data_IF_462833705708
#
_entry.id   IF_462833705708
#
_cell.length_a   1.000
_cell.length_b   1.000
_cell.length_c   1.000
_cell.angle_alpha   90.00
_cell.angle_beta   90.00
_cell.angle_gamma   90.00
#
_symmetry.space_group_name_H-M   'P 1'
#
loop_
_entity.id
_entity.type
_entity.pdbx_description
1 polymer ?
#
# COMPACT_ATOMS: atom_id res chain seq x y z
N UNK A 1 -21.53 18.61 -9.98
CA UNK A 1 -21.37 18.15 -8.81
C UNK A 1 -20.43 17.06 -8.32
N UNK A 2 -19.09 17.12 -8.10
CA UNK A 2 -18.12 16.30 -7.63
C UNK A 2 -18.58 15.63 -6.45
N UNK A 3 -19.69 14.42 -6.41
CA UNK A 3 -19.17 13.98 -5.00
C UNK A 3 -18.09 13.21 -4.73
N UNK A 4 -17.45 13.78 -3.75
CA UNK A 4 -16.23 13.08 -2.91
C UNK A 4 -16.81 11.42 -2.73
N UNK A 5 -15.92 10.92 -3.72
CA UNK A 5 -15.81 9.34 -3.84
C UNK A 5 -14.92 8.98 -2.37
N UNK A 6 -15.02 9.47 -1.41
CA UNK A 6 -14.31 8.94 -0.17
C UNK A 6 -14.38 8.02 0.68
N UNK A 7 -15.38 6.92 0.19
CA UNK A 7 -16.02 5.89 0.75
C UNK A 7 -15.95 5.04 -0.38
N UNK A 8 -15.63 3.23 -0.43
CA UNK A 8 -16.57 2.26 -1.26
C UNK A 8 -17.59 1.67 -0.48
N UNK A 9 -18.59 1.31 -1.34
CA UNK A 9 -19.92 1.04 -0.76
C UNK A 9 -20.52 -0.60 -1.35
N UNK A 10 -21.06 -1.38 -0.81
CA UNK A 10 -21.47 -2.36 -1.36
C UNK A 10 -22.49 -3.07 -0.16
N UNK A 11 -24.17 -4.06 -0.72
CA UNK A 11 -24.76 -4.70 -0.35
C UNK A 11 -25.30 -3.98 1.54
N UNK A 12 -25.36 -2.48 1.27
CA UNK A 12 -25.61 -2.16 2.66
C UNK A 12 -24.18 -2.22 3.36
N UNK A 13 -23.15 -2.00 3.47
CA UNK A 13 -22.19 -2.02 3.84
C UNK A 13 -21.11 -0.14 3.20
N UNK A 14 -20.31 0.21 3.71
CA UNK A 14 -19.46 1.24 3.42
C UNK A 14 -17.91 1.10 4.31
N UNK A 15 -16.92 1.40 3.23
CA UNK A 15 -15.78 1.28 4.00
C UNK A 15 -14.81 2.07 3.62
N UNK A 16 -13.80 2.87 3.98
CA UNK A 16 -13.08 3.95 3.86
C UNK A 16 -11.37 3.55 5.22
N UNK A 17 -10.23 4.10 4.17
CA UNK A 17 -9.68 4.46 5.07
C UNK A 17 -9.01 5.95 5.43
N UNK A 18 -8.55 6.19 6.76
CA UNK A 18 -8.12 7.73 6.67
C UNK A 18 -6.64 7.39 7.28
N UNK A 19 -5.86 8.68 7.37
CA UNK A 19 -4.19 8.27 7.56
C UNK A 19 -3.92 9.64 8.13
N UNK A 20 -3.64 9.14 9.36
CA UNK A 20 -3.64 10.39 10.30
C UNK A 20 -5.28 11.70 10.68
N UNK A 21 -6.55 10.36 10.66
CA UNK A 21 -7.22 10.65 10.82
C UNK A 21 -8.29 11.31 9.46
N UNK A 22 -7.23 11.86 8.54
CA UNK A 22 -8.36 12.29 7.31
C UNK A 22 -8.31 11.36 6.57
N UNK A 23 -9.95 10.90 5.75
CA UNK A 23 -10.34 10.13 4.63
C UNK A 23 -9.22 10.02 3.78
N UNK A 24 -8.63 8.96 3.12
CA UNK A 24 -8.11 9.21 1.86
C UNK A 24 -8.96 9.06 0.43
N UNK A 25 -8.61 10.01 -0.59
CA UNK A 25 -8.68 9.96 -1.60
C UNK A 25 -8.63 8.79 -1.88
N UNK A 26 -10.63 8.16 -2.94
CA UNK A 26 -10.05 7.16 -3.88
C UNK A 26 -10.00 7.35 -5.31
N UNK A 27 -9.25 6.30 -5.77
CA UNK A 27 -8.86 6.02 -7.33
C UNK A 27 -8.97 4.61 -7.82
N UNK A 28 -9.70 4.88 -8.91
CA UNK A 28 -9.53 4.13 -10.19
C UNK A 28 -10.73 2.86 -9.40
N UNK A 29 -12.08 3.30 -8.78
CA UNK A 29 -13.05 2.80 -8.20
C UNK A 29 -13.69 1.92 -9.04
N UNK A 30 -13.82 0.63 -8.67
CA UNK A 30 -14.24 -0.09 -9.30
C UNK A 30 -15.33 -0.93 -8.42
N UNK A 31 -16.19 -1.67 -8.96
CA UNK A 31 -17.14 -2.19 -8.67
C UNK A 31 -17.93 -3.53 -9.23
N UNK A 32 -17.42 -4.86 -8.79
CA UNK A 32 -17.57 -6.07 -9.15
C UNK A 32 -18.82 -6.39 -8.84
N UNK A 33 -19.51 -7.03 -9.28
CA UNK A 33 -20.90 -8.00 -8.96
C UNK A 33 -20.06 -9.32 -8.63
N UNK A 34 -20.24 -9.68 -7.43
CA UNK A 34 -19.87 -11.61 -7.61
C UNK A 34 -21.14 -12.50 -7.46
N UNK A 35 -19.86 -13.33 -8.34
CA UNK A 35 -21.01 -14.98 -7.84
C UNK A 35 -22.13 -15.30 -6.61
N UNK A 36 -22.55 -16.67 -6.97
CA UNK A 36 -23.11 -17.15 -5.90
C UNK A 36 -22.53 -16.95 -4.41
N UNK A 37 -21.08 -17.26 -4.57
CA UNK A 37 -20.42 -17.73 -3.65
C UNK A 37 -19.61 -16.48 -3.19
N UNK A 38 -18.60 -15.78 -4.06
CA UNK A 38 -18.12 -14.75 -3.20
C UNK A 38 -18.67 -13.30 -2.98
N UNK A 39 -19.64 -13.39 -3.75
CA UNK A 39 -20.43 -11.75 -3.50
C UNK A 39 -19.54 -10.59 -4.00
N UNK A 40 -20.20 -9.50 -3.69
CA UNK A 40 -20.19 -8.51 -4.56
C UNK A 40 -19.11 -7.79 -4.03
N UNK A 41 -18.08 -6.99 -4.43
CA UNK A 41 -16.98 -6.38 -4.46
C UNK A 41 -16.27 -4.82 -4.98
N UNK A 42 -16.15 -4.34 -4.10
CA UNK A 42 -15.44 -2.72 -4.38
C UNK A 42 -13.87 -3.05 -4.40
N UNK A 43 -13.21 -2.14 -5.21
CA UNK A 43 -11.68 -1.94 -5.03
C UNK A 43 -11.64 -0.50 -5.65
N UNK A 44 -10.95 -0.07 -4.95
CA UNK A 44 -9.93 1.27 -5.24
C UNK A 44 -8.31 1.35 -4.82
N UNK A 45 -8.12 2.31 -5.27
CA UNK A 45 -6.25 2.64 -5.15
C UNK A 45 -6.31 3.88 -3.82
N UNK A 46 -5.34 3.87 -2.90
CA UNK A 46 -5.23 5.00 -1.91
C UNK A 46 -4.08 5.39 -1.70
N UNK A 47 -3.39 6.58 -1.81
CA UNK A 47 -2.66 7.29 -1.08
C UNK A 47 -1.83 6.58 0.59
N UNK A 48 -0.27 6.05 0.09
CA UNK A 48 -0.19 6.02 1.55
C UNK A 48 1.42 6.68 1.48
N UNK A 49 1.34 7.01 3.05
CA UNK A 49 3.01 7.53 3.39
C UNK A 49 3.55 6.84 4.58
N UNK A 50 4.94 6.53 4.10
CA UNK A 50 5.43 6.07 5.04
C UNK A 50 5.61 6.72 6.57
N UNK A 51 5.79 5.63 7.75
CA UNK A 51 5.29 6.60 9.48
C UNK A 51 4.43 7.04 9.52
N UNK A 52 3.08 7.45 8.77
CA UNK A 52 1.93 7.96 9.20
C UNK A 52 0.62 6.81 9.68
N UNK A 53 0.40 6.71 10.38
CA UNK A 53 -0.73 6.12 11.36
C UNK A 53 -1.94 5.91 10.39
N UNK A 54 -2.76 4.66 9.77
CA UNK A 54 -3.90 4.63 9.06
C UNK A 54 -4.79 3.76 10.27
N UNK A 55 -6.02 4.35 9.99
CA UNK A 55 -7.81 3.22 10.16
C UNK A 55 -8.32 2.93 9.65
N UNK A 56 -9.06 2.05 9.26
CA UNK A 56 -9.95 1.06 8.71
C UNK A 56 -11.23 1.81 9.46
N UNK A 57 -12.39 2.23 8.59
CA UNK A 57 -13.77 2.55 8.90
C UNK A 57 -14.23 1.95 8.09
N UNK A 58 -15.39 1.46 8.84
CA UNK A 58 -16.33 0.51 8.20
C UNK A 58 -18.34 1.32 9.27
N UNK A 59 -18.83 1.14 7.77
CA UNK A 59 -19.89 1.16 8.24
C UNK A 59 -21.17 0.88 7.97
N UNK A 60 -22.15 0.26 8.55
CA UNK A 60 -24.01 -0.65 7.76
C UNK A 60 -24.91 0.69 8.09
N UNK A 61 -25.67 -0.14 6.71
CA UNK A 61 -26.91 0.32 6.89
C UNK A 61 -27.71 -0.22 8.05
N UNK A 62 -28.79 0.44 8.21
CA UNK A 62 -29.64 -0.03 9.31
C UNK A 62 -30.35 -1.45 9.08
N UNK A 63 -30.01 -2.73 9.82
CA UNK A 63 -30.57 -3.85 9.43
C UNK A 63 -30.68 -4.46 10.60
N UNK A 64 -31.48 -5.60 10.96
CA UNK A 64 -31.67 -6.19 12.16
C UNK A 64 -30.31 -7.54 12.47
N UNK A 65 -29.36 -7.34 11.31
CA UNK A 65 -28.58 -8.52 11.13
C UNK A 65 -26.94 -8.00 12.06
N UNK A 66 -26.58 -9.03 12.92
CA UNK A 66 -25.14 -8.48 13.03
C UNK A 66 -24.09 -9.27 12.04
N UNK A 67 -23.19 -8.25 12.48
CA UNK A 67 -22.16 -8.63 11.39
C UNK A 67 -20.92 -8.59 11.28
N UNK A 68 -19.50 -9.12 10.54
CA UNK A 68 -18.72 -9.55 11.07
C UNK A 68 -17.67 -8.63 10.01
N UNK A 69 -16.54 -8.30 9.99
CA UNK A 69 -15.25 -7.94 9.53
C UNK A 69 -14.15 -8.43 9.68
N UNK A 70 -13.72 -9.01 8.98
CA UNK A 70 -12.18 -10.01 8.42
C UNK A 70 -11.40 -9.20 7.78
N UNK A 71 -10.48 -8.43 8.48
CA UNK A 71 -9.39 -7.79 8.07
C UNK A 71 -7.78 -8.31 7.53
N UNK A 72 -7.49 -8.07 6.23
CA UNK A 72 -6.54 -8.71 5.97
C UNK A 72 -5.55 -7.20 5.57
N UNK A 73 -4.25 -7.62 5.83
CA UNK A 73 -3.08 -6.58 5.70
C UNK A 73 -2.22 -7.23 5.52
N UNK A 74 -1.49 -7.00 3.86
CA UNK A 74 -0.52 -7.51 3.27
C UNK A 74 -0.74 -8.81 3.08
N UNK A 75 -2.20 -9.18 2.94
CA UNK A 75 -2.74 -11.07 3.18
C UNK A 75 -2.40 -11.51 4.10
N UNK A 76 -2.48 -10.78 5.48
CA UNK A 76 -2.25 -11.76 6.32
C UNK A 76 -3.68 -11.24 7.17
N UNK A 77 -4.98 -12.85 7.76
CA UNK A 77 -6.01 -12.28 8.32
C UNK A 77 -5.33 -11.26 10.15
N UNK A 78 -5.43 -9.96 10.45
CA UNK A 78 -4.95 -9.29 11.26
C UNK A 78 -6.81 -8.85 12.60
N UNK A 79 -7.57 -8.94 11.79
CA UNK A 79 -8.62 -8.72 12.63
C UNK A 79 -10.19 -9.53 12.33
N UNK A 80 -10.79 -9.63 13.31
CA UNK A 80 -12.11 -10.88 13.24
C UNK A 80 -12.47 -10.12 14.24
N UNK A 81 -13.88 -9.15 13.89
CA UNK A 81 -14.47 -8.20 14.64
C UNK A 81 -16.09 -8.43 14.40
N UNK A 82 -16.90 -9.02 15.69
CA UNK A 82 -18.50 -9.28 15.25
C UNK A 82 -18.99 -7.91 15.84
N UNK A 83 -19.48 -7.49 15.22
CA UNK A 83 -20.55 -6.14 16.24
C UNK A 83 -21.93 -6.64 15.29
N UNK A 84 -22.70 -5.95 16.90
CA UNK A 84 -23.93 -6.55 17.30
C UNK A 84 -25.21 -5.27 16.37
N UNK A 85 -25.87 -6.20 15.64
CA UNK A 85 -27.19 -4.96 15.12
C UNK A 85 -27.79 -3.87 15.53
N UNK A 86 -27.89 -3.72 16.68
CA UNK A 86 -27.88 -2.30 17.60
C UNK A 86 -26.91 -1.12 17.00
N UNK A 87 -25.49 -1.55 16.80
CA UNK A 87 -24.54 -0.85 16.66
C UNK A 87 -24.63 -0.18 15.03
N UNK A 88 -25.19 1.11 14.71
CA UNK A 88 -25.21 1.77 13.47
C UNK A 88 -23.99 2.63 13.38
N UNK A 89 -23.15 3.13 14.27
CA UNK A 89 -22.22 4.00 14.42
C UNK A 89 -21.08 3.48 13.77
N UNK A 90 -20.23 4.48 12.67
CA UNK A 90 -18.77 4.29 12.04
C UNK A 90 -18.11 3.41 13.20
N UNK A 91 -17.60 1.87 12.90
CA UNK A 91 -16.41 0.89 13.68
C UNK A 91 -15.41 2.00 12.94
N UNK A 92 -14.31 2.14 13.90
CA UNK A 92 -13.03 2.67 13.34
C UNK A 92 -11.93 1.09 14.17
N UNK A 93 -11.05 0.87 13.34
CA UNK A 93 -9.94 -0.29 13.43
C UNK A 93 -8.83 0.58 13.30
N UNK A 94 -7.99 0.86 14.36
CA UNK A 94 -6.94 1.60 14.24
C UNK A 94 -5.79 0.66 14.76
N UNK A 95 -6.07 -0.67 15.66
CA UNK A 95 -5.18 -1.20 16.23
C UNK A 95 -5.61 -2.31 16.13
N UNK A 96 -4.40 -3.76 16.48
CA UNK A 96 -4.73 -4.90 16.22
C UNK A 96 -4.36 -5.59 17.81
N UNK A 97 -5.17 -6.75 17.66
CA UNK A 97 -4.76 -7.33 19.01
C UNK A 97 -3.87 -8.27 19.40
N UNK A 98 -2.34 -8.33 20.06
CA UNK A 98 -1.43 -9.05 20.16
C UNK A 98 -1.13 -10.06 21.10
N UNK A 99 -2.40 -9.48 21.97
CA UNK A 99 -2.70 -10.61 23.37
C UNK A 99 -3.92 -9.68 23.59
N UNK A 100 -4.62 -10.77 24.72
CA UNK A 100 -5.59 -10.10 25.76
C UNK A 100 -5.96 -8.62 25.73
N UNK A 101 -4.70 -8.07 25.93
CA UNK A 101 -4.72 -6.76 26.97
C UNK A 101 -3.62 -6.30 26.45
N UNK A 102 -3.22 -6.34 25.21
CA UNK A 102 -2.24 -5.31 24.41
C UNK A 102 -2.64 -5.89 22.73
N UNK A 103 -2.35 -4.03 22.00
CA UNK A 103 -2.49 -4.18 20.79
C UNK A 103 -1.85 -2.93 20.00
N UNK A 104 -1.33 -3.05 18.91
CA UNK A 104 -0.43 -2.64 18.30
C UNK A 104 -1.18 -1.42 17.70
N UNK A 105 -0.49 -0.29 16.96
CA UNK A 105 -1.43 0.90 16.02
C UNK A 105 -0.98 0.10 14.52
N UNK A 106 -1.62 0.72 13.52
CA UNK A 106 -1.39 0.61 12.22
C UNK A 106 -0.89 1.41 11.82
N UNK A 107 0.28 1.35 10.68
CA UNK A 107 1.34 1.96 10.25
C UNK A 107 1.59 1.73 8.69
N UNK A 108 1.63 2.68 7.81
CA UNK A 108 2.02 2.65 6.60
C UNK A 108 3.98 2.74 7.05
N UNK A 109 4.95 1.84 6.53
CA UNK A 109 5.91 2.62 6.64
C UNK A 109 6.73 1.80 5.11
N UNK A 110 8.12 1.93 5.11
CA UNK A 110 9.16 1.76 3.92
C UNK A 110 9.15 -0.20 3.87
N UNK A 111 9.52 -0.44 2.95
CA UNK A 111 9.69 -1.79 2.50
C UNK A 111 10.81 -2.04 2.60
N UNK A 112 11.18 -2.56 3.83
CA UNK A 112 12.43 -3.50 4.35
C UNK A 112 12.59 -4.32 3.12
N UNK A 113 14.06 -4.28 1.72
CA UNK A 113 14.10 -4.61 1.00
C UNK A 113 15.29 -6.02 1.14
N UNK A 114 16.09 -6.87 0.81
CA UNK A 114 16.92 -7.48 0.68
C UNK A 114 17.43 -8.46 -0.61
N UNK A 115 18.58 -8.56 -0.64
CA UNK A 115 19.19 -9.26 -1.72
C UNK A 115 19.62 -11.04 -1.95
N UNK A 116 18.73 -11.24 -0.28
CA UNK A 116 19.41 -12.43 -0.06
C UNK A 116 18.19 -13.47 -0.43
N UNK A 117 18.11 -14.23 -1.97
CA UNK A 117 17.26 -15.28 -2.56
C UNK A 117 16.60 -16.28 -1.45
N UNK A 118 16.97 -16.28 -0.45
CA UNK A 118 16.29 -17.36 1.07
C UNK A 118 14.68 -16.58 0.86
N UNK A 119 14.84 -15.35 1.04
CA UNK A 119 13.32 -14.51 0.78
C UNK A 119 12.86 -14.65 -0.41
N UNK A 120 12.73 -15.58 -1.45
CA UNK A 120 12.15 -15.97 -2.63
C UNK A 120 10.74 -16.88 -2.45
N UNK A 121 11.15 -17.44 -1.62
CA UNK A 121 10.14 -18.78 -1.07
C UNK A 121 9.20 -18.46 -0.04
N UNK A 122 9.00 -17.08 0.30
CA UNK A 122 8.23 -16.95 0.66
C UNK A 122 6.97 -16.55 0.44
N UNK A 123 5.85 -17.27 0.37
CA UNK A 123 4.35 -17.20 0.11
C UNK A 123 3.24 -15.89 0.44
N UNK A 124 3.89 -15.30 1.79
CA UNK A 124 2.81 -14.27 1.80
C UNK A 124 3.17 -13.09 0.93
N UNK A 125 4.27 -12.87 0.70
CA UNK A 125 4.90 -11.76 -0.10
C UNK A 125 4.01 -11.45 -1.62
N UNK A 126 2.71 -11.77 -1.74
CA UNK A 126 2.15 -11.65 -3.12
C UNK A 126 0.98 -10.73 -2.80
N UNK A 127 0.68 -10.47 -1.75
CA UNK A 127 -0.18 -9.51 -1.13
C UNK A 127 0.12 -8.06 -0.38
N UNK A 128 1.21 -7.78 -0.92
CA UNK A 128 1.89 -7.16 0.11
C UNK A 128 1.46 -5.37 -0.83
N UNK A 129 0.91 -4.51 0.20
CA UNK A 129 0.05 -3.54 -0.77
C UNK A 129 -0.92 -3.04 -1.13
N UNK A 130 -2.09 -4.37 0.00
CA UNK A 130 -3.82 -4.58 -0.29
C UNK A 130 -3.89 -4.41 1.00
N UNK A 131 -5.09 -3.66 1.50
CA UNK A 131 -5.74 -3.67 2.50
C UNK A 131 -7.05 -4.51 1.87
N UNK A 132 -7.60 -5.64 2.84
CA UNK A 132 -8.91 -6.26 2.14
C UNK A 132 -9.42 -6.36 3.37
N UNK A 133 -11.02 -5.53 3.59
CA UNK A 133 -12.45 -6.09 4.53
C UNK A 133 -12.98 -6.80 3.89
N UNK A 134 -13.48 -8.01 4.58
CA UNK A 134 -14.69 -8.61 4.24
C UNK A 134 -15.66 -8.42 5.01
N UNK A 135 -16.81 -8.45 4.57
CA UNK A 135 -17.72 -8.11 5.71
C UNK A 135 -18.81 -9.22 5.43
N UNK A 136 -19.85 -9.45 6.31
CA UNK A 136 -20.11 -10.72 6.30
C UNK A 136 -21.44 -10.55 7.35
N UNK A 137 -22.64 -10.90 6.76
CA UNK A 137 -24.07 -10.45 7.41
C UNK A 137 -24.37 -11.60 8.14
N UNK A 138 -25.14 -12.46 9.51
CA UNK A 138 -24.69 -13.27 10.54
C UNK A 138 -25.79 -13.31 11.55
N UNK A 139 -25.34 -13.80 12.39
CA UNK A 139 -26.06 -13.96 14.15
C UNK A 139 -25.16 -14.15 15.19
N UNK A 140 -24.51 -12.87 16.01
CA UNK A 140 -23.67 -13.98 16.81
C UNK A 140 -24.53 -14.07 18.24
N UNK A 141 -23.56 -15.56 18.16
CA UNK A 141 -23.68 -16.59 19.69
C UNK A 141 -23.65 -16.34 20.52
N UNK A 142 -22.46 -16.70 21.73
CA UNK A 142 -22.16 -17.21 22.99
C UNK A 142 -21.16 -16.17 22.88
N UNK A 143 -20.61 -15.68 24.24
CA UNK A 143 -19.04 -15.30 24.22
C UNK A 143 -18.27 -16.55 24.78
N UNK A 144 -17.09 -16.60 24.14
CA UNK A 144 -16.56 -17.62 24.12
C UNK A 144 -15.49 -17.02 25.90
N UNK A 145 -15.02 -18.15 26.82
CA UNK A 145 -14.10 -17.71 28.04
C UNK A 145 -12.81 -17.52 27.70
N UNK A 146 -12.07 -17.82 26.50
CA UNK A 146 -10.60 -18.18 25.95
C UNK A 146 -10.67 -17.24 24.45
N UNK A 147 -9.04 -16.11 24.75
CA UNK A 147 -9.23 -15.79 23.11
C UNK A 147 -8.55 -16.59 22.51
N UNK A 148 -8.49 -16.67 21.15
CA UNK A 148 -7.81 -17.32 20.35
C UNK A 148 -6.18 -16.81 20.31
N UNK A 149 -4.97 -17.93 19.73
CA UNK A 149 -4.15 -17.94 19.81
C UNK A 149 -3.49 -16.19 18.28
N UNK A 150 -2.51 -15.67 19.08
CA UNK A 150 -1.91 -14.48 18.27
C UNK A 150 -0.92 -14.99 17.46
N UNK A 151 -1.09 -15.20 15.81
CA UNK A 151 -0.10 -15.28 15.10
C UNK A 151 -0.03 -14.11 14.69
N UNK A 152 0.59 -13.00 15.06
CA UNK A 152 1.34 -12.11 14.00
C UNK A 152 2.16 -12.04 13.88
N UNK A 153 2.60 -12.92 12.38
CA UNK A 153 3.75 -13.06 12.01
C UNK A 153 4.54 -11.56 11.72
N UNK A 154 5.61 -11.52 11.93
CA UNK A 154 6.30 -9.80 11.17
C UNK A 154 6.92 -10.49 9.78
N UNK A 155 5.80 -10.36 8.83
CA UNK A 155 6.66 -10.27 7.78
C UNK A 155 7.64 -9.80 7.24
N UNK A 156 8.56 -10.76 7.02
CA UNK A 156 10.49 -10.70 7.22
C UNK A 156 10.40 -9.70 5.83
N UNK A 157 11.79 -9.51 5.88
CA UNK A 157 12.23 -8.96 4.48
C UNK A 157 11.60 -9.50 3.56
N UNK A 158 11.59 -8.18 1.95
CA UNK A 158 11.15 -9.09 1.02
C UNK A 158 12.38 -8.71 -0.06
N UNK A 159 12.56 -9.62 -0.80
CA UNK A 159 13.04 -9.53 -1.41
C UNK A 159 13.16 -8.78 -3.12
N UNK A 160 13.99 -8.24 -3.45
CA UNK A 160 14.68 -7.30 -4.56
C UNK A 160 13.79 -7.58 -5.98
N UNK A 161 13.72 -8.41 -5.84
CA UNK A 161 12.90 -9.56 -7.36
C UNK A 161 11.29 -9.22 -7.26
N UNK A 162 10.95 -9.32 -6.08
CA UNK A 162 9.55 -9.30 -5.63
C UNK A 162 9.08 -7.78 -5.70
N UNK A 163 9.75 -6.74 -5.47
CA UNK A 163 9.19 -5.77 -5.71
C UNK A 163 8.64 -4.37 -6.53
N UNK A 164 8.62 -5.13 -7.38
CA UNK A 164 7.94 -4.41 -8.81
C UNK A 164 6.54 -3.34 -8.42
N UNK A 165 6.89 -2.20 -8.09
CA UNK A 165 5.91 -0.99 -8.10
C UNK A 165 5.59 -0.95 -6.75
N UNK A 166 6.39 -1.63 -5.51
CA UNK A 166 5.81 -2.27 -4.09
C UNK A 166 6.92 -1.48 -3.54
N UNK A 167 6.89 0.13 -2.47
CA UNK A 167 7.11 0.90 -1.63
C UNK A 167 6.80 0.96 -0.17
N UNK A 168 6.12 0.62 0.02
CA UNK A 168 5.51 0.75 1.24
C UNK A 168 4.88 -0.30 1.51
N UNK A 169 4.62 -0.81 2.64
CA UNK A 169 3.79 -2.16 3.66
C UNK A 169 2.92 -1.92 4.81
N UNK A 170 2.49 -2.33 5.14
CA UNK A 170 2.12 -2.28 6.93
C UNK A 170 3.31 -2.98 7.92
N UNK A 171 2.95 -1.83 8.52
CA UNK A 171 3.99 -2.19 10.11
C UNK A 171 3.24 -2.04 11.20
N UNK A 172 3.75 -2.70 12.53
CA UNK A 172 2.66 -2.25 13.51
C UNK A 172 3.50 -1.58 14.77
N UNK A 173 2.35 -0.96 15.38
CA UNK A 173 3.54 0.63 16.62
C UNK A 173 4.04 -0.23 17.43
N UNK A 174 4.67 0.33 18.72
CA UNK A 174 5.03 -0.54 20.21
C UNK A 174 3.64 -0.85 20.07
N UNK A 175 3.62 -1.92 21.27
CA UNK A 175 2.99 -2.45 22.24
C UNK A 175 2.45 -1.56 22.62
N UNK A 176 0.90 -1.56 23.26
CA UNK A 176 0.27 -0.30 24.01
C UNK A 176 -0.80 -1.26 24.97
N UNK A 177 -0.46 -1.06 26.24
CA UNK A 177 -1.83 -1.89 27.00
C UNK A 177 -3.37 -0.97 26.50
N UNK A 178 -4.44 -2.46 26.63
CA UNK A 178 -5.51 -1.95 25.79
C UNK A 178 -6.24 -1.34 27.60
N UNK A 179 -7.37 -1.04 27.38
CA UNK A 179 -8.27 -0.49 27.99
C UNK A 179 -9.27 -1.63 28.97
N UNK A 180 -9.63 -2.18 27.73
CA UNK A 180 -10.45 -3.27 28.24
C UNK A 180 -9.81 -4.76 27.45
N UNK A 181 -10.00 -6.04 28.27
CA UNK A 181 -9.68 -7.39 27.58
C UNK A 181 -10.23 -7.56 26.41
N UNK A 182 -9.97 -8.08 25.33
CA UNK A 182 -10.44 -8.99 24.48
C UNK A 182 -11.50 -9.51 24.56
N UNK A 183 -12.67 -9.57 23.90
CA UNK A 183 -13.46 -10.52 24.07
C UNK A 183 -13.80 -11.33 22.43
N UNK A 184 -14.30 -12.80 22.52
CA UNK A 184 -14.17 -13.20 21.54
C UNK A 184 -15.94 -13.73 21.88
N UNK A 185 -16.21 -14.05 20.64
CA UNK A 185 -17.88 -14.93 20.53
C UNK A 185 -18.04 -15.34 18.88
N UNK A 186 -19.22 -16.78 19.43
CA UNK A 186 -18.89 -17.21 18.46
C UNK A 186 -20.22 -16.57 17.00
N UNK A 187 -20.22 -16.91 15.88
CA UNK A 187 -20.05 -16.54 14.86
C UNK A 187 -21.22 -17.27 13.80
N UNK A 188 -22.21 -17.06 13.62
CA UNK A 188 -22.97 -17.57 12.22
C UNK A 188 -23.04 -17.06 11.14
N UNK A 189 -22.53 -17.31 9.94
CA UNK A 189 -22.66 -16.55 8.70
C UNK A 189 -24.22 -17.01 8.15
N UNK A 190 -24.67 -15.73 8.14
CA UNK A 190 -25.89 -15.91 7.54
C UNK A 190 -26.05 -14.62 5.86
N UNK A 191 -25.52 -15.15 4.63
CA UNK A 191 -25.49 -14.30 3.69
C UNK A 191 -24.02 -14.50 2.73
N UNK A 192 -24.07 -13.74 2.04
CA UNK A 192 -22.84 -13.65 0.72
C UNK A 192 -21.82 -12.78 1.54
N UNK A 193 -20.31 -12.94 1.56
CA UNK A 193 -19.62 -11.43 1.86
C UNK A 193 -19.33 -10.73 0.71
N UNK A 194 -19.44 -10.10 1.23
CA UNK A 194 -19.22 -8.33 0.50
C UNK A 194 -17.67 -7.56 0.90
N UNK A 195 -16.86 -7.51 -0.12
CA UNK A 195 -15.04 -7.45 -0.18
C UNK A 195 -14.94 -6.28 -0.49
N UNK A 196 -14.23 -5.34 0.19
CA UNK A 196 -13.14 -3.96 -0.39
C UNK A 196 -12.14 -4.20 -0.09
N UNK A 197 -11.52 -3.88 -1.45
CA UNK A 197 -10.11 -4.11 -1.25
C UNK A 197 -9.45 -2.71 -1.65
N UNK A 198 -8.36 -1.91 -0.95
CA UNK A 198 -7.82 -0.93 -0.80
C UNK A 198 -6.16 -1.46 -1.27
N UNK A 199 -6.00 -0.76 -2.18
CA UNK A 199 -4.79 -1.09 -2.86
C UNK A 199 -4.42 0.51 -2.68
N UNK A 200 -3.06 0.16 -1.49
CA UNK A 200 -2.01 1.41 -1.43
C UNK A 200 -0.68 1.51 -2.29
N UNK A 201 -0.33 2.87 -2.44
CA UNK A 201 1.14 3.11 -2.97
C UNK A 201 1.15 4.70 -2.48
N UNK A 202 2.03 4.84 -2.46
CA UNK A 202 2.97 6.14 -2.68
C UNK A 202 2.41 7.54 -3.57
N UNK A 203 1.83 8.17 -2.85
CA UNK A 203 1.35 9.26 -4.19
C UNK A 203 1.56 9.40 -5.62
N UNK A 204 3.07 9.90 -5.52
CA UNK A 204 3.98 9.87 -6.42
C UNK A 204 3.90 8.55 -7.22
N UNK A 205 3.90 7.65 -6.76
CA UNK A 205 3.64 6.36 -8.01
C UNK A 205 2.07 5.62 -8.78
N UNK A 206 1.08 6.53 -7.85
CA UNK A 206 -0.23 6.51 -8.47
C UNK A 206 0.06 7.52 -9.34
N UNK A 207 0.21 9.10 -8.97
CA UNK A 207 0.77 9.83 -10.17
C UNK A 207 1.16 9.59 -11.48
N UNK A 208 2.58 8.72 -11.53
CA UNK A 208 3.23 8.29 -12.40
C UNK A 208 2.62 7.09 -13.29
N UNK A 209 1.64 6.33 -12.63
CA UNK A 209 0.75 5.30 -13.18
C UNK A 209 -0.50 5.86 -13.58
N UNK A 210 -0.79 7.00 -14.01
CA UNK A 210 -2.03 7.83 -14.04
C UNK A 210 -3.10 7.42 -13.61
N UNK A 211 -2.72 7.13 -12.44
CA UNK A 211 -4.01 6.42 -11.41
C UNK A 211 -4.61 7.72 -10.71
N UNK A 212 -3.98 8.70 -10.32
CA UNK A 212 -3.84 10.21 -9.13
C UNK A 212 -3.40 11.09 -10.37
N UNK A 213 -4.46 12.13 -10.25
CA UNK A 213 -4.19 13.47 -10.88
C UNK A 213 -2.63 13.99 -10.35
N UNK A 214 -1.85 14.58 -11.22
CA UNK A 214 -0.49 15.11 -11.22
C UNK A 214 -0.82 16.51 -10.70
N UNK A 215 -0.83 16.88 -9.63
CA UNK A 215 -0.88 18.33 -9.16
C UNK A 215 0.61 18.86 -10.20
N UNK A 216 0.07 19.51 -11.16
CA UNK A 216 0.69 20.19 -12.16
C UNK A 216 0.43 21.39 -13.28
N UNK A 217 1.09 22.35 -12.49
CA UNK A 217 0.38 23.82 -13.20
C UNK A 217 -0.78 23.84 -14.25
N UNK A 218 -1.92 24.18 -13.26
CA UNK A 218 -2.74 25.02 -13.91
C UNK A 218 -2.54 26.52 -14.43
N UNK A 219 -2.32 26.60 -15.60
CA UNK A 219 -1.79 27.96 -16.45
C UNK A 219 -2.93 28.91 -15.93
N UNK A 220 -2.33 30.12 -15.42
CA UNK A 220 -3.02 31.12 -15.28
C UNK A 220 -3.90 31.97 -16.22
N UNK A 221 -4.09 30.75 -17.11
CA UNK A 221 -4.98 31.21 -18.69
C UNK A 221 -6.84 30.79 -17.79
N UNK A 222 -7.54 31.51 -17.48
CA UNK A 222 -8.63 31.70 -17.07
C UNK A 222 -9.04 33.04 -16.21
N UNK A 223 -8.60 34.19 -16.20
CA UNK A 223 -9.37 34.91 -15.79
C UNK A 223 -9.22 36.49 -16.21
N UNK A 224 -9.77 36.86 -17.99
CA UNK A 224 -9.82 38.04 -18.51
C UNK A 224 -11.35 38.62 -18.15
N UNK A 225 -11.75 38.93 -17.13
CA UNK A 225 -12.72 40.07 -17.19
C UNK A 225 -12.73 40.93 -16.33
N UNK A 226 -13.18 42.07 -16.19
CA UNK A 226 -13.44 43.23 -15.85
C UNK A 226 -12.45 43.98 -14.39
N UNK A 227 -11.85 44.86 -15.08
CA UNK A 227 -10.98 46.30 -14.98
C UNK A 227 -10.43 46.32 -13.65
N UNK A 228 -9.24 47.11 -13.77
CA UNK A 228 -9.36 48.43 -13.26
C UNK A 228 -7.80 48.67 -13.59
N UNK A 229 -8.00 49.97 -13.84
CA UNK A 229 -6.81 51.30 -14.31
C UNK A 229 -6.11 51.77 -13.33
N UNK A 230 -4.48 51.35 -13.33
CA UNK A 230 -3.96 52.34 -12.35
C UNK A 230 -1.96 51.97 -13.26
N UNK A 231 -2.05 53.15 -13.63
CA UNK A 231 -0.90 53.95 -13.73
C UNK A 231 0.49 53.06 -13.08
N UNK A 232 1.44 52.88 -13.75
CA UNK A 232 3.09 52.38 -12.54
C UNK A 232 4.02 52.11 -13.70
N UNK A 233 4.53 52.55 -14.54
CA UNK A 233 6.00 52.04 -15.37
C UNK A 233 6.99 51.33 -14.86
N UNK A 234 7.58 50.22 -15.38
CA UNK A 234 8.93 49.58 -14.60
C UNK A 234 9.32 48.70 -15.76
N UNK A 235 9.86 48.92 -16.59
CA UNK A 235 10.42 48.04 -17.43
C UNK A 235 11.63 47.39 -16.94
N UNK A 236 11.65 45.93 -16.76
CA UNK A 236 12.44 44.91 -17.08
C UNK A 236 12.23 43.89 -17.87
N UNK A 237 13.10 43.97 -18.61
CA UNK A 237 13.63 43.13 -19.94
C UNK A 237 13.73 41.69 -19.88
N UNK A 238 12.82 40.76 -20.12
CA UNK A 238 12.98 39.96 -21.04
C UNK A 238 13.74 39.27 -21.88
N UNK A 239 15.22 38.92 -22.01
CA UNK A 239 16.07 38.72 -22.89
C UNK A 239 17.54 38.44 -22.42
N UNK A 240 18.08 37.62 -21.85
CA UNK A 240 19.17 36.98 -21.50
C UNK A 240 19.10 35.55 -20.59
N UNK A 241 19.12 34.77 -21.33
CA UNK A 241 19.48 33.30 -20.54
C UNK A 241 19.43 32.06 -21.40
N UNK A 242 18.99 32.04 -22.70
CA UNK A 242 19.09 31.22 -23.65
C UNK A 242 21.08 30.60 -23.92
N UNK A 243 21.63 31.79 -23.93
CA UNK A 243 23.48 31.62 -24.35
C UNK A 243 23.88 30.76 -22.97
N UNK A 244 23.64 31.03 -21.69
CA UNK A 244 24.19 30.24 -20.49
C UNK A 244 23.50 28.78 -20.74
N UNK A 245 22.31 28.40 -21.26
CA UNK A 245 21.74 27.11 -21.39
C UNK A 245 22.12 26.39 -22.46
N UNK A 246 22.80 27.19 -23.32
CA UNK A 246 23.62 26.19 -24.15
C UNK A 246 25.22 25.80 -24.12
N UNK A 247 26.01 26.64 -23.22
CA UNK A 247 26.91 26.78 -22.64
C UNK A 247 26.95 25.63 -21.65
N UNK A 248 25.93 25.37 -20.71
CA UNK A 248 25.94 24.50 -19.97
C UNK A 248 25.69 22.74 -20.70
N UNK A 249 25.10 22.39 -21.35
CA UNK A 249 24.60 21.46 -22.23
C UNK A 249 25.96 21.61 -23.08
N UNK A 250 26.73 22.36 -23.93
CA UNK A 250 28.08 21.95 -23.98
C UNK A 250 29.11 21.42 -23.18
N UNK A 251 28.90 22.09 -21.86
CA UNK A 251 29.72 21.57 -20.54
C UNK A 251 29.18 20.47 -20.12
N UNK A 252 28.35 19.71 -20.19
CA UNK A 252 27.86 18.34 -20.04
C UNK A 252 28.21 16.94 -20.76
N UNK A 253 28.25 17.78 -22.32
CA UNK A 253 28.53 16.93 -23.16
C UNK A 253 29.84 16.43 -23.38
N UNK A 254 31.26 17.49 -23.19
CA UNK A 254 32.14 17.16 -23.03
C UNK A 254 32.45 16.31 -21.68
N UNK A 255 31.69 16.73 -20.55
CA UNK A 255 32.21 15.37 -19.57
C UNK A 255 31.78 14.24 -20.02
N UNK A 256 30.60 13.92 -20.61
CA UNK A 256 30.72 12.51 -21.11
C UNK A 256 31.31 11.93 -22.07
N UNK A 257 31.50 12.64 -22.78
CA UNK A 257 32.73 12.33 -23.60
C UNK A 257 34.40 12.21 -22.95
N UNK A 258 34.41 12.85 -21.89
CA UNK A 258 35.94 12.73 -21.40
C UNK A 258 35.52 10.99 -20.34
N UNK A 259 34.03 11.01 -19.77
CA UNK A 259 34.31 9.86 -19.04
C UNK A 259 33.98 8.36 -19.87
N UNK A 260 33.74 8.41 -21.40
CA UNK A 260 33.47 7.43 -22.35
C UNK A 260 35.23 7.28 -22.88
N UNK A 261 36.01 8.20 -22.87
CA UNK A 261 37.45 7.86 -23.55
C UNK A 261 38.38 7.33 -22.06
N UNK A 262 38.01 7.80 -21.20
CA UNK A 262 38.58 6.77 -19.60
C UNK A 262 37.86 5.15 -19.30
N UNK A 263 36.94 5.29 -20.02
CA UNK A 263 36.49 3.43 -20.28
C UNK A 263 37.12 3.18 -20.86
N UNK A 264 37.45 3.18 -21.75
CA UNK A 264 38.08 2.34 -23.52
C UNK A 264 40.02 2.25 -22.93
N UNK A 265 40.42 3.27 -22.27
CA UNK A 265 41.85 3.01 -21.78
C UNK A 265 42.43 2.46 -20.39
N UNK A 266 42.40 0.69 -20.40
CA UNK A 266 43.43 0.35 -19.43
C UNK A 266 42.77 -0.92 -18.64
N UNK A 267 41.98 -1.71 -18.70
CA UNK A 267 42.50 -2.77 -17.62
C UNK A 267 42.92 -3.94 -17.98
N UNK A 268 43.59 -4.10 -17.83
CA UNK A 268 44.58 -5.94 -18.02
C UNK A 268 43.23 -7.03 -17.79
N UNK A 269 43.47 -7.94 -18.88
CA UNK A 269 42.64 -9.18 -18.42
C UNK A 269 43.42 -10.10 -17.62
N UNK A 270 42.73 -10.24 -16.70
CA UNK A 270 42.55 -11.21 -15.71
C UNK A 270 42.44 -12.62 -16.33
N UNK A 271 43.61 -13.67 -16.28
CA UNK A 271 43.66 -15.23 -16.35
C UNK A 271 42.91 -15.48 -16.16
N UNK A 272 41.54 -15.98 -16.39
CA UNK A 272 40.64 -16.90 -15.61
C UNK A 272 41.45 -18.34 -15.48
N UNK A 273 41.89 -18.95 -14.51
CA UNK A 273 41.61 -20.31 -14.60
C UNK A 273 41.07 -21.45 -14.95
N UNK A 274 41.63 -21.97 -16.42
CA UNK A 274 40.85 -23.04 -16.76
C UNK A 274 40.82 -24.39 -15.71
N UNK A 275 39.67 -24.89 -15.33
CA UNK A 275 39.53 -26.08 -14.98
C UNK A 275 39.92 -27.12 -15.53
N UNK A 276 40.36 -28.11 -15.14
CA UNK A 276 40.65 -29.36 -16.15
C UNK A 276 39.26 -30.14 -16.23
N UNK A 277 38.86 -30.56 -18.14
CA UNK A 277 38.33 -31.33 -18.09
C UNK A 277 37.95 -32.85 -17.42
N UNK A 278 36.89 -32.69 -16.67
CA UNK A 278 36.57 -34.37 -16.19
C UNK A 278 36.52 -35.24 -17.89
N UNK A 279 36.94 -36.05 -17.68
CA UNK A 279 36.46 -37.40 -19.14
C UNK A 279 35.38 -38.31 -18.68
N UNK A 280 34.63 -38.33 -19.45
CA UNK A 280 33.51 -39.10 -19.30
C UNK A 280 34.12 -40.94 -19.00
N UNK A 281 33.95 -40.94 -17.78
CA UNK A 281 34.69 -42.42 -17.85
C UNK A 281 35.03 -42.65 -16.66
N UNK A 282 35.28 -41.63 -15.72
CA UNK A 282 36.59 -41.59 -14.72
C UNK A 282 35.66 -41.83 -13.25
N UNK A 283 36.11 -43.30 -12.66
CA UNK A 283 35.70 -43.60 -11.60
C UNK A 283 36.32 -43.32 -10.57
N UNK A 284 36.04 -42.09 -9.63
CA UNK A 284 36.51 -41.99 -8.56
C UNK A 284 36.47 -42.86 -7.54
N UNK A 285 37.16 -43.89 -7.21
CA UNK A 285 37.56 -44.51 -5.98
C UNK A 285 37.38 -43.67 -4.19
N UNK A 286 36.26 -44.14 -3.78
CA UNK A 286 36.70 -43.36 -2.34
C UNK A 286 36.93 -44.46 -1.58
N UNK A 287 38.21 -44.44 -0.80
CA UNK A 287 38.61 -45.63 0.28
C UNK A 287 39.47 -44.07 1.09
N UNK A 288 38.98 -43.68 1.94
CA UNK A 288 39.35 -43.56 3.33
C UNK A 288 38.45 -42.57 4.54
#
# INVERSE_FOLDING_TARGET
>A
METSNDMLSGDGFSAWISVDGVPCAQYAVQYQEGDAVAGPNARCWIASTANKSFSIHIRKEQDDSDYRAMVYLDGHAVVNSVFHKMVTSTRTISTIWISDYETRNLNFAALDITDDDSCLENPPLRNIGYIRVVMTRGKRGEFLPEGREHDIENLGKVHERLKTGLSHRVKYGPAEQAAVKRTCCQYEVQGKPVTFLFRYRPLDVLQANEIAPRIGSQSEDKANDVTAMVKGEGIINVNSDDEKERELLAQLESVRNRKRAKQNNGLPKKKVKAEANFVPGEVIDLTI
#
